data_IF_288188646670
#
_entry.id   IF_288188646670
#
_cell.length_a   1.000
_cell.length_b   1.000
_cell.length_c   1.000
_cell.angle_alpha   90.00
_cell.angle_beta   90.00
_cell.angle_gamma   90.00
#
_symmetry.space_group_name_H-M   'P 1'
#
loop_
_entity.id
_entity.type
_entity.pdbx_description
1 polymer ?
#
# COMPACT_ATOMS: atom_id res chain seq x y z
N UNK A 1 9.33 11.95 -9.56
CA UNK A 1 10.67 11.55 -10.03
C UNK A 1 11.56 12.82 -10.02
N UNK A 2 12.61 12.65 -9.95
CA UNK A 2 13.43 13.28 -9.56
C UNK A 2 13.67 13.79 -8.02
N UNK A 3 12.55 14.69 -7.85
CA UNK A 3 12.46 15.39 -6.09
C UNK A 3 12.46 14.07 -5.36
N UNK A 4 11.56 13.08 -5.48
CA UNK A 4 11.49 12.01 -4.63
C UNK A 4 13.15 11.24 -4.81
N UNK A 5 13.53 11.03 -6.03
CA UNK A 5 14.69 10.42 -6.23
C UNK A 5 16.06 11.13 -4.92
N UNK A 6 16.16 12.32 -5.24
CA UNK A 6 17.03 13.12 -4.16
C UNK A 6 16.28 12.79 -2.47
N UNK A 7 15.17 12.95 -2.47
CA UNK A 7 14.96 12.69 -1.30
C UNK A 7 15.47 11.23 -0.41
N UNK A 8 15.04 10.56 -1.47
CA UNK A 8 15.67 8.48 -1.15
C UNK A 8 16.92 8.42 -1.63
N UNK A 9 17.89 8.91 -1.25
CA UNK A 9 19.00 8.05 -1.69
C UNK A 9 19.82 7.38 -1.05
N UNK A 10 20.03 5.88 -1.80
CA UNK A 10 20.96 5.33 -0.83
C UNK A 10 21.34 5.65 0.23
N UNK A 11 21.23 4.69 1.24
CA UNK A 11 21.12 4.81 2.34
C UNK A 11 21.82 3.47 2.98
N UNK A 12 22.27 3.85 4.55
CA UNK A 12 22.87 2.33 5.04
C UNK A 12 22.35 1.16 4.87
N UNK A 13 23.30 0.36 4.77
CA UNK A 13 21.39 -1.28 5.05
C UNK A 13 21.27 -1.70 6.47
N UNK A 14 21.16 -0.48 7.24
CA UNK A 14 20.12 -0.90 8.56
C UNK A 14 19.32 0.33 8.63
N UNK A 15 19.03 1.25 7.60
CA UNK A 15 18.50 2.56 7.23
C UNK A 15 16.54 1.97 6.85
N UNK A 16 16.08 2.92 7.18
CA UNK A 16 14.54 2.46 6.61
C UNK A 16 13.83 4.04 6.01
N UNK A 17 13.81 4.22 4.74
CA UNK A 17 12.55 5.43 4.25
C UNK A 17 11.81 4.88 4.23
N UNK A 18 10.68 5.32 5.36
CA UNK A 18 9.21 5.25 4.80
C UNK A 18 8.58 6.04 3.94
N UNK A 19 8.40 6.38 2.92
CA UNK A 19 7.81 6.99 1.68
C UNK A 19 6.28 7.26 1.74
N UNK A 20 5.77 8.38 2.43
CA UNK A 20 4.00 8.69 2.66
C UNK A 20 3.74 8.25 0.91
N UNK A 21 2.85 7.57 0.67
CA UNK A 21 1.91 7.25 -0.73
C UNK A 21 0.98 8.39 -1.24
N UNK A 22 1.11 8.76 -2.25
CA UNK A 22 0.33 10.33 -2.58
C UNK A 22 -0.62 9.89 -3.91
N UNK A 23 -1.75 9.92 -3.95
CA UNK A 23 -2.38 8.96 -4.65
C UNK A 23 -2.87 8.06 -4.79
N UNK A 24 -3.54 7.27 -6.25
CA UNK A 24 -3.17 5.96 -6.94
C UNK A 24 -2.86 6.11 -8.02
N UNK A 25 -2.44 4.75 -8.68
CA UNK A 25 -2.22 4.63 -9.88
C UNK A 25 -3.07 4.31 -10.72
N UNK A 26 -3.81 4.04 -10.57
CA UNK A 26 -5.31 4.26 -10.78
C UNK A 26 -6.31 5.15 -11.17
N UNK A 27 -6.10 6.04 -10.25
CA UNK A 27 -6.87 7.49 -9.91
C UNK A 27 -6.56 8.37 -10.87
N UNK A 28 -7.92 8.76 -11.55
CA UNK A 28 -7.66 10.06 -13.37
C UNK A 28 -7.21 11.11 -12.88
N UNK A 29 -7.08 11.71 -11.98
CA UNK A 29 -6.56 12.83 -12.19
C UNK A 29 -4.91 12.64 -11.18
N UNK A 30 -4.36 11.62 -10.30
CA UNK A 30 -3.57 11.73 -9.73
C UNK A 30 -2.62 10.62 -9.56
N UNK A 31 -3.12 9.61 -11.06
CA UNK A 31 -1.68 8.37 -10.97
C UNK A 31 -0.44 8.94 -11.65
N UNK A 32 -0.74 9.98 -11.99
CA UNK A 32 1.01 10.12 -12.50
C UNK A 32 1.64 11.11 -11.55
N UNK A 33 1.11 11.69 -9.99
CA UNK A 33 1.41 11.41 -8.93
C UNK A 33 2.24 10.12 -8.58
N UNK A 34 1.50 9.00 -8.26
CA UNK A 34 1.64 7.77 -8.00
C UNK A 34 2.83 7.14 -8.07
N UNK A 35 2.95 7.10 -10.02
CA UNK A 35 4.10 6.57 -10.74
C UNK A 35 5.52 7.36 -10.60
N UNK A 36 5.08 8.81 -10.47
CA UNK A 36 6.18 9.81 -10.16
C UNK A 36 6.90 9.54 -8.83
N UNK A 37 6.29 9.18 -7.50
CA UNK A 37 6.63 8.93 -6.50
C UNK A 37 7.11 7.62 -6.36
N UNK A 38 6.55 6.24 -6.86
CA UNK A 38 7.45 4.85 -7.21
C UNK A 38 8.37 4.73 -7.69
N UNK A 39 8.65 5.28 -9.06
CA UNK A 39 9.86 5.50 -10.25
C UNK A 39 10.63 5.84 -9.24
N UNK A 40 10.94 7.10 -8.33
CA UNK A 40 11.37 8.37 -7.61
C UNK A 40 12.13 7.36 -6.34
N UNK A 41 11.20 6.63 -5.54
CA UNK A 41 11.64 6.70 -4.36
C UNK A 41 12.27 4.96 -4.40
N UNK A 42 12.11 3.93 -5.70
CA UNK A 42 12.08 2.98 -6.53
C UNK A 42 12.04 1.89 -4.79
N UNK A 43 11.07 1.60 -4.39
CA UNK A 43 10.79 1.19 -3.36
C UNK A 43 10.85 -0.66 -3.55
N UNK A 44 11.95 -1.55 -2.06
CA UNK A 44 11.93 -2.55 -2.03
C UNK A 44 10.28 -3.36 -1.57
N UNK A 45 9.78 -2.72 -0.60
CA UNK A 45 8.55 -3.07 -0.33
C UNK A 45 7.80 -2.11 -0.36
N UNK A 46 5.89 -2.25 -0.60
CA UNK A 46 5.19 -1.13 -0.80
C UNK A 46 3.59 -1.84 0.10
N UNK A 47 2.99 -1.35 0.81
CA UNK A 47 1.87 -1.72 1.74
C UNK A 47 0.69 -0.80 0.47
N UNK A 48 0.16 -1.82 0.59
CA UNK A 48 -1.60 -1.43 -0.29
C UNK A 48 -2.81 -0.58 1.37
N UNK A 49 -2.78 0.65 0.77
CA UNK A 49 -3.83 0.87 1.73
C UNK A 49 -5.20 1.17 1.00
N UNK A 50 -6.32 0.36 2.51
CA UNK A 50 -7.48 0.24 1.71
C UNK A 50 -8.10 0.80 2.66
N UNK A 51 -9.90 1.34 2.06
CA UNK A 51 -10.95 1.53 2.68
C UNK A 51 -12.29 0.70 2.61
N UNK A 52 -11.95 -0.56 3.04
CA UNK A 52 -13.18 -1.50 3.42
C UNK A 52 -14.57 -1.10 3.07
N UNK A 53 -15.37 -1.32 1.96
CA UNK A 53 -17.17 -1.02 2.05
C UNK A 53 -17.05 0.13 0.81
N UNK A 54 -15.54 1.02 0.78
CA UNK A 54 -15.69 1.90 -0.56
C UNK A 54 -15.62 1.56 -2.11
N UNK A 55 -16.95 2.16 -2.71
CA UNK A 55 -17.25 1.42 -4.08
C UNK A 55 -16.63 2.34 -5.04
N UNK A 56 -16.29 3.56 -4.64
CA UNK A 56 -15.91 4.81 -5.80
C UNK A 56 -14.57 5.53 -4.86
N UNK A 57 -13.90 5.83 -6.01
CA UNK A 57 -12.23 6.90 -5.97
C UNK A 57 -13.17 8.04 -5.30
N UNK A 58 -12.52 8.58 -3.84
CA UNK A 58 -12.76 9.60 -3.32
C UNK A 58 -12.75 10.93 -4.36
N UNK A 59 -13.26 11.83 -4.15
CA UNK A 59 -14.04 13.43 -5.13
C UNK A 59 -13.76 12.87 -6.63
N UNK A 60 -14.11 11.69 -7.06
CA UNK A 60 -14.27 11.24 -8.42
C UNK A 60 -15.57 10.28 -8.92
N UNK A 61 -16.25 11.01 -8.11
CA UNK A 61 -18.05 10.21 -8.43
C UNK A 61 -17.98 9.38 -10.20
N UNK A 62 -18.69 8.21 -9.99
CA UNK A 62 -18.73 7.30 -11.12
C UNK A 62 -17.41 6.25 -11.38
N UNK A 63 -16.47 6.71 -10.74
CA UNK A 63 -15.12 6.13 -11.41
C UNK A 63 -15.02 4.73 -9.78
N UNK A 64 -15.54 3.55 -10.34
CA UNK A 64 -14.81 2.71 -9.31
C UNK A 64 -14.18 2.54 -8.55
N UNK A 65 -13.91 1.77 -7.27
CA UNK A 65 -12.29 1.94 -7.03
C UNK A 65 -11.92 0.34 -7.50
N UNK A 66 -10.45 0.45 -7.44
CA UNK A 66 -9.99 -0.45 -8.26
C UNK A 66 -9.46 -1.74 -7.30
N UNK A 67 -9.65 -2.98 -7.41
CA UNK A 67 -9.63 -3.95 -6.90
C UNK A 67 -8.29 -4.51 -6.05
N UNK A 68 -7.80 -4.75 -4.97
CA UNK A 68 -6.73 -4.66 -4.45
C UNK A 68 -5.94 -5.51 -5.55
N UNK A 69 -6.01 -6.50 -5.64
CA UNK A 69 -5.26 -7.57 -6.68
C UNK A 69 -4.65 -6.57 -8.36
N UNK A 70 -5.69 -5.70 -8.59
CA UNK A 70 -5.08 -4.86 -9.96
C UNK A 70 -4.57 -3.81 -9.37
N UNK A 71 -4.39 -3.25 -8.12
CA UNK A 71 -3.32 -2.63 -7.45
C UNK A 71 -2.26 -2.89 -6.95
N UNK A 72 -2.28 -4.29 -6.58
CA UNK A 72 -0.50 -5.06 -6.44
C UNK A 72 -0.35 -5.01 -7.97
N UNK A 73 -0.68 -5.91 -8.72
CA UNK A 73 -0.45 -6.02 -10.19
C UNK A 73 0.16 -4.93 -11.01
N UNK A 74 -0.39 -4.04 -10.72
CA UNK A 74 0.04 -2.64 -11.70
C UNK A 74 1.20 -1.72 -10.74
N UNK A 75 1.03 -1.74 -9.25
CA UNK A 75 2.03 -1.38 -8.72
C UNK A 75 3.44 -1.94 -8.94
N UNK A 76 3.62 -3.67 -8.57
CA UNK A 76 4.58 -4.50 -8.66
C UNK A 76 4.86 -4.55 -10.65
N UNK A 77 4.16 -4.22 -11.41
CA UNK A 77 4.50 -4.41 -12.86
C UNK A 77 5.25 -3.49 -13.18
N UNK A 78 4.59 -2.28 -12.40
CA UNK A 78 5.44 -0.95 -13.17
C UNK A 78 6.64 -0.58 -12.17
N UNK A 79 7.16 -0.79 -11.29
CA UNK A 79 8.33 -0.63 -9.84
C UNK A 79 9.31 -1.30 -10.59
N UNK A 80 8.86 -2.49 -11.00
CA UNK A 80 9.90 -3.25 -11.34
C UNK A 80 10.72 -2.99 -12.46
N UNK A 81 10.32 -1.56 -13.10
CA UNK A 81 11.06 -0.72 -13.96
C UNK A 81 12.27 -0.35 -13.37
N UNK A 82 12.02 0.26 -11.86
CA UNK A 82 13.75 0.91 -11.70
C UNK A 82 13.69 -0.07 -10.21
N UNK A 83 13.22 -1.05 -9.32
CA UNK A 83 13.57 -1.87 -8.53
C UNK A 83 12.90 -3.38 -9.18
N UNK A 84 13.62 -4.26 -9.41
CA UNK A 84 13.30 -5.87 -10.15
C UNK A 84 12.86 -6.33 -8.86
N UNK A 85 12.86 -6.05 -7.57
CA UNK A 85 13.12 -7.05 -6.68
C UNK A 85 11.70 -6.49 -5.94
N UNK A 86 11.11 -5.43 -6.26
CA UNK A 86 9.72 -4.97 -5.21
C UNK A 86 8.53 -6.29 -5.36
N UNK A 87 8.30 -6.17 -3.94
CA UNK A 87 7.24 -6.91 -3.46
C UNK A 87 6.62 -6.00 -2.49
N UNK A 88 4.78 -6.33 -2.65
CA UNK A 88 3.85 -5.86 -1.95
C UNK A 88 3.93 -6.60 -0.30
N UNK A 89 3.97 -5.82 0.75
CA UNK A 89 4.02 -6.29 1.95
C UNK A 89 3.15 -6.95 2.96
N UNK A 90 1.93 -6.13 2.26
CA UNK A 90 0.82 -6.55 2.96
C UNK A 90 -0.08 -5.45 2.75
N UNK A 91 -1.34 -4.88 3.98
CA UNK A 91 -1.95 -4.35 3.76
C UNK A 91 -2.30 -3.37 4.83
N UNK A 92 -2.43 -1.83 4.56
CA UNK A 92 -3.04 -1.22 5.92
C UNK A 92 -4.44 -1.14 5.58
N UNK A 93 -5.53 -1.56 6.28
CA UNK A 93 -6.81 -1.12 6.54
C UNK A 93 -7.46 -0.09 6.89
N UNK A 94 -8.15 0.89 6.44
CA UNK A 94 -8.70 1.89 7.49
C UNK A 94 -10.39 1.10 7.94
N UNK A 95 -10.30 0.40 9.00
CA UNK A 95 -11.12 -0.05 9.77
C UNK A 95 -12.42 1.15 10.94
N UNK A 96 -11.79 1.93 10.82
CA UNK A 96 -12.31 2.93 11.65
C UNK A 96 -13.87 3.26 11.38
N UNK A 97 -14.59 2.68 10.01
CA UNK A 97 -15.89 2.74 9.83
C UNK A 97 -16.62 1.33 10.93
N UNK A 98 -15.81 0.25 11.22
CA UNK A 98 -16.85 -0.72 11.53
C UNK A 98 -16.66 -1.05 13.02
N UNK A 99 -17.21 -1.87 13.70
CA UNK A 99 -17.10 -2.36 15.32
C UNK A 99 -15.57 -3.25 15.12
N UNK A 100 -15.09 -3.39 16.60
CA UNK A 100 -13.99 -3.62 16.82
C UNK A 100 -13.80 -5.38 16.39
N UNK A 101 -14.90 -6.48 16.86
CA UNK A 101 -14.90 -7.37 16.24
C UNK A 101 -15.00 -7.66 14.66
N UNK A 102 -16.09 -6.88 14.13
CA UNK A 102 -16.14 -6.46 12.91
C UNK A 102 -14.84 -6.77 11.83
N UNK A 103 -13.69 -5.42 12.45
CA UNK A 103 -12.90 -5.13 11.93
C UNK A 103 -11.93 -6.32 11.50
N UNK A 104 -11.97 -6.87 13.18
CA UNK A 104 -10.86 -8.48 13.09
C UNK A 104 -11.60 -9.38 12.63
N UNK A 105 -12.61 -9.78 12.74
CA UNK A 105 -12.96 -10.45 11.16
C UNK A 105 -12.85 -10.59 10.04
N UNK A 106 -13.11 -9.14 9.43
CA UNK A 106 -12.58 -8.65 8.36
C UNK A 106 -11.27 -8.74 8.19
N UNK A 107 -10.21 -8.23 8.50
CA UNK A 107 -9.03 -8.59 8.70
C UNK A 107 -8.55 -9.41 8.51
N UNK A 108 -9.06 -10.85 9.26
CA UNK A 108 -8.67 -12.31 9.27
C UNK A 108 -9.17 -12.60 8.16
N UNK A 109 -10.26 -12.61 7.15
CA UNK A 109 -10.90 -12.95 6.19
C UNK A 109 -10.25 -12.75 4.98
N UNK A 110 -9.81 -11.12 4.84
CA UNK A 110 -8.97 -10.81 3.82
C UNK A 110 -7.29 -11.19 3.66
N UNK A 111 -7.12 -11.14 5.06
CA UNK A 111 -5.87 -11.58 5.22
C UNK A 111 -5.61 -13.63 4.51
N UNK A 112 -6.55 -14.43 4.95
CA UNK A 112 -6.84 -15.43 4.14
C UNK A 112 -6.70 -15.14 2.59
N UNK A 113 -7.41 -14.63 2.46
CA UNK A 113 -7.95 -14.25 0.67
C UNK A 113 -7.05 -13.68 0.40
N UNK A 114 -5.75 -12.96 0.17
CA UNK A 114 -4.60 -12.28 -0.38
C UNK A 114 -3.54 -12.94 0.15
N UNK A 115 -3.46 -13.62 0.78
CA UNK A 115 -2.32 -14.07 1.36
C UNK A 115 -1.32 -13.29 2.15
N UNK A 116 -1.27 -12.37 2.18
CA UNK A 116 -0.11 -11.52 2.97
C UNK A 116 -0.82 -10.75 4.19
N UNK A 117 -0.09 -10.34 5.17
CA UNK A 117 -0.70 -9.77 5.82
C UNK A 117 -2.21 -8.19 6.00
N UNK A 118 -2.96 -8.67 6.54
CA UNK A 118 -3.75 -7.22 6.76
C UNK A 118 -4.09 -7.27 8.11
N UNK A 119 -3.72 -5.60 8.12
CA UNK A 119 -3.93 -4.69 9.62
C UNK A 119 -4.14 -3.52 9.15
N UNK A 120 -5.09 -2.75 10.70
CA UNK A 120 -5.23 -1.24 10.52
C UNK A 120 -4.18 -1.03 11.76
N UNK A 121 -3.34 -0.21 11.16
CA UNK A 121 -2.13 0.52 12.24
C UNK A 121 -3.01 1.24 12.95
N UNK A 122 -3.89 1.74 12.97
CA UNK A 122 -4.51 2.65 14.36
C UNK A 122 -5.09 1.67 15.36
N UNK A 123 -5.74 0.74 14.53
CA UNK A 123 -5.82 -0.28 15.66
C UNK A 123 -4.74 -0.78 16.43
N UNK A 124 -3.62 -0.98 15.81
CA UNK A 124 -2.03 -1.70 16.00
C UNK A 124 -2.16 -3.12 16.33
N UNK A 125 -1.74 -3.66 17.36
CA UNK A 125 -1.84 -5.48 17.56
C UNK A 125 -1.14 -5.98 16.73
N UNK A 126 -1.49 -7.77 17.38
CA UNK A 126 -0.16 -8.62 16.77
C UNK A 126 -0.49 -8.72 14.66
N UNK A 127 -1.56 -8.27 14.71
CA UNK A 127 -2.07 -7.70 12.67
C UNK A 127 -1.28 -6.93 12.47
N UNK A 128 -0.41 -5.34 13.32
CA UNK A 128 -0.08 -4.64 12.49
C UNK A 128 1.19 -5.20 13.11
N UNK A 129 1.95 -5.66 13.95
CA UNK A 129 3.57 -6.30 14.19
C UNK A 129 3.45 -7.21 13.05
N UNK A 130 2.43 -8.43 12.89
CA UNK A 130 2.77 -9.51 11.42
C UNK A 130 2.96 -8.65 9.80
N UNK A 131 2.56 -6.99 9.93
CA UNK A 131 2.57 -6.13 8.71
C UNK A 131 3.84 -5.81 8.98
N UNK A 132 4.47 -5.87 9.98
CA UNK A 132 6.11 -4.66 9.83
C UNK A 132 6.87 -5.41 9.74
N UNK A 133 6.79 -7.23 10.51
CA UNK A 133 7.32 -8.11 10.09
C UNK A 133 7.58 -8.50 8.83
N UNK A 134 6.51 -8.39 8.00
CA UNK A 134 6.75 -8.87 6.75
C UNK A 134 7.03 -7.53 5.92
N UNK A 135 6.93 -6.27 5.68
CA UNK A 135 7.70 -5.46 5.28
C UNK A 135 9.33 -5.55 5.66
N UNK A 136 9.92 -6.02 6.61
CA UNK A 136 10.86 -6.01 7.31
C UNK A 136 12.18 -7.34 6.60
N UNK A 137 11.06 -8.41 6.20
CA UNK A 137 11.33 -9.50 5.39
C UNK A 137 12.51 -10.25 4.23
#
# INVERSE_FOLDING_TARGET
AGAAEMLSPDAAPDHWDVIEGQGALTHPAFAAVSLGLLHGSQPDVFVVCHEPGRTEMLGTAGYKLTAIEEVIELTTLLGRRTNPAIRCGGFAFNTSALGGDEAAELMTRERDRLGLPVADPIRGGPAFEALVESCLA
#
